data_IF_854104890446
#
_entry.id   IF_854104890446
#
_cell.length_a   1.000
_cell.length_b   1.000
_cell.length_c   1.000
_cell.angle_alpha   90.00
_cell.angle_beta   90.00
_cell.angle_gamma   90.00
#
_symmetry.space_group_name_H-M   'P 1'
#
loop_
_entity.id
_entity.type
_entity.pdbx_description
1 polymer ?
#
# COMPACT_ATOMS: atom_id res chain seq x y z
N UNK A 1 -22.72 3.63 5.11
CA UNK A 1 -23.36 1.81 4.59
C UNK A 1 -22.53 1.40 3.54
N UNK A 2 -22.70 1.97 2.11
CA UNK A 2 -22.09 1.97 1.13
C UNK A 2 -20.51 1.71 1.06
N UNK A 3 -20.05 2.45 1.51
CA UNK A 3 -18.32 2.91 1.51
C UNK A 3 -18.04 1.84 2.20
N UNK A 4 -18.46 1.80 3.97
CA UNK A 4 -18.53 0.27 4.50
C UNK A 4 -18.42 -1.29 3.83
N UNK A 5 -19.70 -1.41 3.08
CA UNK A 5 -19.81 -2.23 2.34
C UNK A 5 -18.22 -2.51 1.63
N UNK A 6 -18.31 -1.30 1.03
CA UNK A 6 -16.83 -1.69 -0.42
C UNK A 6 -16.11 -1.36 0.47
N UNK A 7 -15.50 -1.09 1.71
CA UNK A 7 -14.31 -1.51 3.00
C UNK A 7 -14.80 -3.35 3.47
N UNK A 8 -15.26 -3.70 2.93
CA UNK A 8 -15.65 -5.09 3.75
C UNK A 8 -15.65 -5.31 5.33
N UNK A 9 -16.44 -3.97 5.55
CA UNK A 9 -16.53 -3.70 6.87
C UNK A 9 -17.93 -3.80 7.49
N UNK A 10 -18.95 -3.58 7.10
CA UNK A 10 -20.46 -2.97 7.23
C UNK A 10 -20.97 -4.30 8.10
N UNK A 11 -20.66 -5.36 7.74
CA UNK A 11 -21.38 -6.79 8.75
C UNK A 11 -20.67 -6.94 9.77
N UNK A 12 -19.21 -6.41 10.41
CA UNK A 12 -18.35 -6.51 11.03
C UNK A 12 -18.92 -5.30 12.12
N UNK A 13 -19.50 -3.96 11.98
CA UNK A 13 -19.32 -2.91 12.74
C UNK A 13 -20.91 -2.22 12.51
N UNK A 14 -22.21 -2.88 11.64
CA UNK A 14 -23.66 -1.90 11.59
C UNK A 14 -24.13 -2.09 12.57
N UNK A 15 -23.93 -2.85 13.77
CA UNK A 15 -24.13 -2.90 15.22
C UNK A 15 -23.95 -2.27 16.28
N UNK A 16 -22.88 -2.04 15.99
CA UNK A 16 -21.81 -0.86 16.74
C UNK A 16 -21.52 0.55 16.26
N UNK A 17 -22.45 1.18 15.26
CA UNK A 17 -21.60 2.56 14.66
C UNK A 17 -21.12 3.69 15.80
N UNK A 18 -22.10 3.64 16.70
CA UNK A 18 -21.85 4.45 17.85
C UNK A 18 -20.89 4.56 18.43
N UNK A 19 -20.41 2.88 18.48
CA UNK A 19 -19.10 2.82 19.70
C UNK A 19 -17.75 3.64 19.19
N UNK A 20 -16.80 3.56 19.84
CA UNK A 20 -15.29 4.39 19.54
C UNK A 20 -14.64 3.39 18.18
N UNK A 21 -14.21 4.21 17.44
CA UNK A 21 -13.67 3.69 16.33
C UNK A 21 -12.15 2.97 16.90
N UNK A 22 -11.26 3.02 18.19
CA UNK A 22 -10.61 2.95 18.99
C UNK A 22 -10.19 1.81 19.18
N UNK A 23 -11.67 1.15 19.63
CA UNK A 23 -12.44 0.10 19.89
C UNK A 23 -11.86 -1.17 19.12
N UNK A 24 -11.90 -1.20 17.96
CA UNK A 24 -12.19 -1.51 16.61
C UNK A 24 -10.42 -2.42 16.40
N UNK A 25 -10.45 -3.46 15.95
CA UNK A 25 -8.67 -3.80 15.80
C UNK A 25 -8.04 -3.14 14.78
N UNK A 26 -6.75 -4.16 14.76
CA UNK A 26 -6.04 -3.13 13.64
C UNK A 26 -6.15 -2.81 12.46
N UNK A 27 -6.74 -4.31 11.96
CA UNK A 27 -7.54 -4.67 10.54
C UNK A 27 -8.77 -3.95 9.90
N UNK A 28 -9.40 -3.86 11.44
CA UNK A 28 -11.15 -2.93 11.18
C UNK A 28 -10.69 -1.23 10.95
N UNK A 29 -9.69 -0.96 11.45
CA UNK A 29 -9.27 0.55 11.79
C UNK A 29 -8.89 0.64 10.68
N UNK A 30 -7.95 -0.17 10.50
CA UNK A 30 -6.89 -0.06 8.40
C UNK A 30 -8.51 0.28 7.41
N UNK A 31 -9.37 -0.77 7.42
CA UNK A 31 -10.64 -0.97 6.46
C UNK A 31 -11.52 0.53 6.62
N UNK A 32 -11.85 0.79 8.04
CA UNK A 32 -12.81 2.08 8.30
C UNK A 32 -11.36 3.28 7.47
N UNK A 33 -10.56 3.53 7.84
CA UNK A 33 -9.60 4.24 7.09
C UNK A 33 -9.93 4.37 5.65
N UNK A 34 -9.96 3.29 4.98
CA UNK A 34 -10.27 3.00 3.48
C UNK A 34 -11.57 3.81 3.02
N UNK A 35 -12.94 2.86 4.32
CA UNK A 35 -14.23 3.12 4.02
C UNK A 35 -14.24 4.92 3.74
N UNK A 36 -13.48 4.95 4.96
CA UNK A 36 -13.53 7.15 5.01
C UNK A 36 -13.13 7.65 3.61
N UNK A 37 -12.32 7.26 3.54
CA UNK A 37 -11.60 7.74 1.77
C UNK A 37 -12.18 7.35 0.39
N UNK A 38 -12.90 6.45 0.29
CA UNK A 38 -13.81 6.03 -0.97
C UNK A 38 -15.17 6.82 -0.57
N UNK A 39 -15.50 7.21 0.49
CA UNK A 39 -16.97 7.66 1.17
C UNK A 39 -17.06 9.08 0.11
N UNK A 40 -15.84 9.88 0.14
CA UNK A 40 -15.79 11.21 -0.95
C UNK A 40 -15.90 10.61 -2.64
N UNK A 41 -15.43 9.03 -3.09
CA UNK A 41 -15.48 9.11 -4.29
C UNK A 41 -14.54 9.56 -4.98
N UNK A 42 -13.51 9.43 -4.68
CA UNK A 42 -11.57 9.80 -5.21
C UNK A 42 -11.50 9.15 -6.41
N UNK A 43 -11.21 10.05 -7.87
CA UNK A 43 -10.19 8.81 -8.71
C UNK A 43 -9.03 8.39 -8.50
N UNK A 44 -8.19 8.10 -7.10
CA UNK A 44 -7.27 7.93 -6.64
C UNK A 44 -7.07 7.64 -4.90
N UNK A 45 -6.73 6.92 -4.85
CA UNK A 45 -6.63 6.56 -3.35
C UNK A 45 -4.99 6.12 -2.97
N UNK A 46 -4.70 7.17 -2.16
CA UNK A 46 -3.22 6.98 -1.71
C UNK A 46 -3.41 6.27 0.01
N UNK A 47 -2.18 5.62 -0.47
CA UNK A 47 -2.21 4.34 0.75
C UNK A 47 -0.54 4.34 1.47
N UNK A 48 -0.14 4.78 2.40
CA UNK A 48 1.21 4.78 3.35
C UNK A 48 1.12 3.72 4.21
N UNK A 49 2.20 2.48 3.71
CA UNK A 49 2.21 1.21 4.77
C UNK A 49 0.92 0.88 5.24
N UNK A 50 0.14 0.60 4.28
CA UNK A 50 -1.47 0.16 4.73
C UNK A 50 -1.26 -1.08 5.63
N UNK A 51 -0.29 -2.23 5.75
CA UNK A 51 -0.41 -3.32 6.29
C UNK A 51 0.95 -3.32 7.49
N UNK A 52 1.57 -2.35 7.52
CA UNK A 52 2.79 -2.37 8.34
C UNK A 52 2.45 -2.91 9.80
N UNK A 53 1.63 -2.74 10.08
CA UNK A 53 1.15 -3.12 11.69
C UNK A 53 0.14 -4.07 11.69
N UNK A 54 -0.23 -4.76 10.48
CA UNK A 54 -0.87 -5.82 10.80
C UNK A 54 -0.64 -7.15 10.89
N UNK A 55 -1.01 -8.05 11.55
CA UNK A 55 -1.13 -9.38 11.48
C UNK A 55 -1.14 -10.14 10.02
N UNK A 56 -0.33 -11.40 9.47
CA UNK A 56 -1.08 -11.90 8.06
C UNK A 56 -2.12 -11.96 7.55
N UNK A 57 -3.20 -12.54 8.91
CA UNK A 57 -4.63 -12.50 8.18
C UNK A 57 -5.00 -11.24 7.78
N UNK A 58 -5.19 -10.23 8.74
CA UNK A 58 -5.65 -9.01 8.34
C UNK A 58 -4.58 -8.34 7.27
N UNK A 59 -3.46 -8.46 6.57
CA UNK A 59 -2.72 -8.04 5.70
C UNK A 59 -3.68 -8.48 4.35
N UNK A 60 -4.01 -9.80 4.40
CA UNK A 60 -4.54 -10.64 3.27
C UNK A 60 -5.51 -10.20 3.24
N UNK A 61 -6.46 -9.78 4.35
CA UNK A 61 -7.89 -9.13 3.70
C UNK A 61 -7.94 -7.73 3.35
N UNK A 62 -6.53 -6.89 3.82
CA UNK A 62 -6.63 -5.56 3.20
C UNK A 62 -6.12 -5.68 1.52
N UNK A 63 -5.22 -7.12 1.45
CA UNK A 63 -4.59 -6.80 -0.22
C UNK A 63 -5.75 -7.65 -1.09
N UNK A 64 -6.94 -8.34 -0.52
CA UNK A 64 -7.89 -8.70 -1.47
C UNK A 64 -8.84 -7.73 -1.49
N UNK A 65 -8.98 -6.52 -0.39
CA UNK A 65 -9.91 -5.58 -0.63
C UNK A 65 -9.07 -4.51 -1.69
N UNK A 66 -8.17 -4.59 -1.34
CA UNK A 66 -7.29 -3.56 -2.84
C UNK A 66 -7.83 -3.68 -4.36
N UNK A 67 -7.40 -5.09 -4.08
CA UNK A 67 -7.80 -6.14 -5.63
C UNK A 67 -9.06 -6.01 -6.02
N UNK A 68 -9.93 -5.71 -5.48
CA UNK A 68 -12.15 -5.17 -6.00
C UNK A 68 -11.49 -3.72 -6.07
N UNK A 69 -10.78 -2.79 -4.93
CA UNK A 69 -10.99 -1.53 -5.32
C UNK A 69 -10.37 -0.98 -6.60
N UNK A 70 -9.18 -1.75 -6.87
CA UNK A 70 -8.61 -0.90 -8.53
C UNK A 70 -9.47 -1.19 -9.04
N UNK A 71 -11.06 -1.96 -9.43
CA UNK A 71 -12.03 -2.08 -10.18
C UNK A 71 -12.39 -0.81 -10.46
N UNK A 72 -12.73 0.40 -9.71
CA UNK A 72 -13.46 1.80 -9.39
C UNK A 72 -12.62 2.39 -9.28
N UNK A 73 -10.85 2.17 -8.90
CA UNK A 73 -9.83 3.55 -8.29
C UNK A 73 -8.83 3.28 -9.09
N UNK A 74 -7.84 4.19 -9.07
CA UNK A 74 -6.24 4.16 -9.28
C UNK A 74 -5.96 4.09 -8.02
N UNK A 75 -5.29 3.03 -7.41
CA UNK A 75 -4.34 2.83 -6.19
C UNK A 75 -2.79 3.33 -6.37
N UNK A 76 -2.45 4.31 -5.48
CA UNK A 76 -0.89 4.34 -5.20
C UNK A 76 -0.92 4.21 -3.63
N UNK A 77 0.23 2.81 -4.03
CA UNK A 77 0.91 2.39 -2.53
C UNK A 77 1.99 2.54 -2.04
N UNK A 78 2.53 3.03 -1.03
CA UNK A 78 3.85 3.51 -0.32
C UNK A 78 4.73 2.46 0.24
N UNK A 79 5.18 1.43 -0.26
CA UNK A 79 5.62 0.32 1.11
C UNK A 79 6.71 0.22 1.32
N UNK A 80 7.47 0.21 2.21
CA UNK A 80 9.07 -1.12 2.73
C UNK A 80 8.98 -2.12 1.84
N UNK A 81 7.67 -3.33 2.15
CA UNK A 81 7.38 -4.64 1.92
C UNK A 81 7.35 -5.40 0.48
N UNK A 82 8.45 -5.51 -0.21
CA UNK A 82 8.98 -5.97 -1.27
C UNK A 82 7.85 -7.37 -1.61
N UNK A 83 7.25 -8.18 -0.43
CA UNK A 83 6.30 -9.09 -0.89
C UNK A 83 4.95 -8.88 -1.15
N UNK A 84 4.64 -7.38 -0.55
CA UNK A 84 3.32 -6.99 -0.44
C UNK A 84 3.19 -6.28 -1.66
N UNK A 85 4.15 -5.55 -2.69
CA UNK A 85 4.80 -4.65 -3.44
C UNK A 85 4.57 -5.80 -4.75
N UNK A 86 5.44 -6.61 -4.77
CA UNK A 86 5.45 -7.90 -5.55
C UNK A 86 3.54 -8.67 -5.97
N UNK A 87 3.10 -8.66 -4.78
CA UNK A 87 1.34 -9.16 -5.11
C UNK A 87 0.45 -8.17 -5.40
N UNK A 88 0.79 -7.04 -5.21
CA UNK A 88 -0.89 -6.59 -4.88
C UNK A 88 -0.57 -5.37 -5.98
N UNK A 89 0.45 -4.73 -6.64
CA UNK A 89 1.32 -3.82 -7.74
C UNK A 89 0.86 -4.41 -9.35
N UNK A 90 0.53 -3.90 -10.21
CA UNK A 90 0.96 -3.59 -11.68
C UNK A 90 2.11 -3.52 -12.29
N UNK A 91 2.43 -2.30 -11.19
CA UNK A 91 3.53 -1.32 -11.50
C UNK A 91 4.17 -0.76 -10.51
N UNK A 92 5.66 -0.81 -10.43
CA UNK A 92 6.12 -0.24 -9.19
C UNK A 92 7.68 0.44 -9.83
N UNK A 93 7.30 1.26 -8.32
CA UNK A 93 8.47 2.45 -8.73
C UNK A 93 9.31 2.86 -7.68
N UNK A 94 10.73 2.09 -7.52
CA UNK A 94 11.87 2.24 -7.05
C UNK A 94 12.24 3.49 -6.59
N UNK A 95 12.64 3.89 -5.39
CA UNK A 95 12.93 5.20 -4.82
C UNK A 95 14.39 5.17 -4.37
N UNK A 96 15.46 5.58 -4.55
CA UNK A 96 15.92 5.81 -3.32
C UNK A 96 16.90 7.30 -2.43
N UNK A 97 17.38 7.12 -1.68
CA UNK A 97 17.91 9.03 -1.64
C UNK A 97 19.19 9.09 -2.21
N UNK A 98 19.52 10.20 -2.90
CA UNK A 98 20.42 10.62 -2.83
C UNK A 98 21.16 12.02 -2.34
N UNK A 99 22.38 11.79 -1.78
CA UNK A 99 22.77 12.70 -0.51
C UNK A 99 24.00 13.85 -1.60
N UNK A 100 23.35 15.34 -1.54
CA UNK A 100 23.98 15.71 -2.31
C UNK A 100 26.11 15.87 -2.30
N UNK A 101 26.65 16.53 -3.25
CA UNK A 101 27.94 16.30 -3.24
C UNK A 101 28.84 17.14 -1.52
N UNK A 102 28.22 18.46 -1.26
CA UNK A 102 28.34 19.08 0.13
C UNK A 102 27.61 17.75 1.27
N UNK A 103 26.79 17.35 1.34
CA UNK A 103 26.55 16.13 2.18
C UNK A 103 25.39 16.85 2.86
N UNK A 104 25.06 18.16 2.83
CA UNK A 104 23.79 18.41 3.31
C UNK A 104 22.20 18.27 2.80
N UNK A 105 22.08 17.85 1.90
CA UNK A 105 20.82 17.82 1.55
C UNK A 105 20.86 16.36 1.13
N UNK A 106 19.17 15.26 1.15
CA UNK A 106 19.18 14.31 0.89
C UNK A 106 17.69 14.49 -0.04
N UNK A 107 18.00 13.97 -1.28
CA UNK A 107 16.67 13.82 -2.12
C UNK A 107 16.43 12.34 -2.38
N UNK A 108 15.12 12.39 -2.76
CA UNK A 108 14.56 11.37 -3.44
C UNK A 108 15.13 11.31 -4.93
N UNK A 109 15.63 10.17 -5.20
CA UNK A 109 15.71 10.17 -6.99
C UNK A 109 14.68 8.61 -7.46
N UNK A 110 14.38 8.53 -8.19
CA UNK A 110 13.69 7.64 -8.69
C UNK A 110 14.58 7.02 -9.43
N UNK A 111 14.88 5.22 -9.40
CA UNK A 111 15.50 4.74 -9.92
C UNK A 111 15.36 3.61 -11.26
N UNK A 112 13.99 3.51 -10.89
CA UNK A 112 13.36 2.66 -11.88
C UNK A 112 11.33 2.61 -11.60
N UNK A 113 11.17 2.41 -12.80
CA UNK A 113 9.49 2.50 -13.06
C UNK A 113 9.71 0.97 -13.79
N UNK A 114 8.84 0.13 -13.77
CA UNK A 114 8.35 -0.84 -14.49
C UNK A 114 7.23 -1.88 -14.03
N UNK A 115 7.05 -2.52 -15.01
CA UNK A 115 5.75 -3.62 -14.75
C UNK A 115 6.46 -4.29 -13.34
N UNK A 116 5.77 -4.81 -12.47
CA UNK A 116 5.62 -5.75 -11.24
C UNK A 116 6.73 -7.04 -11.51
N UNK A 117 6.14 -7.12 -12.34
CA UNK A 117 6.61 -8.80 -13.01
C UNK A 117 8.39 -8.59 -13.39
N UNK A 118 8.53 -7.52 -14.21
CA UNK A 118 10.15 -7.34 -14.55
C UNK A 118 10.55 -7.00 -13.36
N UNK A 119 9.86 -5.60 -12.90
CA UNK A 119 10.61 -5.41 -11.46
C UNK A 119 11.08 -6.09 -10.39
N UNK A 120 10.36 -7.19 -10.24
CA UNK A 120 10.72 -8.26 -9.19
C UNK A 120 11.98 -9.94 -10.18
N UNK A 121 11.93 -9.66 -11.71
CA UNK A 121 12.15 -10.87 -12.10
C UNK A 121 14.00 -10.70 -12.81
N UNK A 122 13.48 -9.13 -13.51
CA UNK A 122 14.67 -9.11 -14.69
C UNK A 122 14.77 -7.31 -14.51
N UNK A 123 14.98 -7.04 -13.43
CA UNK A 123 15.21 -5.50 -13.04
C UNK A 123 15.83 -4.76 -14.38
N UNK A 124 15.82 -3.38 -14.82
CA UNK A 124 16.66 -3.23 -15.77
C UNK A 124 17.84 -2.45 -15.49
N UNK A 125 17.91 -2.12 -13.99
CA UNK A 125 19.06 -1.46 -13.05
C UNK A 125 19.63 -2.28 -12.04
N UNK A 126 21.00 -2.17 -11.87
CA UNK A 126 21.64 -3.02 -11.05
C UNK A 126 21.25 -2.73 -9.75
N UNK A 127 20.87 -1.44 -9.49
CA UNK A 127 20.70 -1.11 -8.55
C UNK A 127 19.49 -1.62 -7.33
N UNK A 128 18.26 -1.39 -8.49
CA UNK A 128 16.67 -2.52 -8.06
C UNK A 128 17.27 -3.90 -7.87
N UNK A 129 18.03 -4.51 -8.40
CA UNK A 129 18.40 -6.16 -8.45
C UNK A 129 19.18 -6.49 -7.08
N UNK A 130 20.00 -5.28 -6.87
CA UNK A 130 20.72 -5.38 -5.37
C UNK A 130 19.45 -5.29 -4.26
N UNK A 131 18.59 -4.14 -4.42
CA UNK A 131 17.42 -4.00 -3.42
C UNK A 131 16.63 -5.19 -3.22
N UNK A 132 16.52 -5.36 -4.19
CA UNK A 132 15.10 -7.10 -4.40
C UNK A 132 15.53 -7.89 -3.99
N UNK A 133 17.15 -8.26 -3.89
CA UNK A 133 17.61 -9.24 -3.81
C UNK A 133 18.12 -9.30 -2.24
N UNK A 134 18.43 -7.90 -1.33
CA UNK A 134 18.70 -7.97 0.13
C UNK A 134 20.38 -7.95 0.04
N UNK A 135 20.86 -6.92 -1.16
CA UNK A 135 21.61 -7.56 -0.90
C UNK A 135 22.38 -5.80 -1.44
N UNK A 136 22.12 -5.01 -0.82
CA UNK A 136 21.37 -3.50 -0.75
C UNK A 136 22.52 -2.76 0.62
N UNK A 137 23.51 -2.45 0.64
CA UNK A 137 24.48 -2.22 2.11
C UNK A 137 25.38 -1.84 1.72
#
# INVERSE_FOLDING_TARGET
EKALTQAALWDEVKDDLDKNALELSGGQQQRLCIARTIAVEPDTILMDEPCSALDPVATKKIEDLMQELVKEFSILIVTHNMQQASRSSDYCAFFTTKTSDDGKRRTGELVEFNETSVMFTTPDKELTEQYISGRFG
#
